data_IF_140523456490
#
_entry.id   IF_140523456490
#
_cell.length_a   1.000
_cell.length_b   1.000
_cell.length_c   1.000
_cell.angle_alpha   90.00
_cell.angle_beta   90.00
_cell.angle_gamma   90.00
#
_symmetry.space_group_name_H-M   'P 1'
#
loop_
_entity.id
_entity.type
_entity.pdbx_description
1 polymer ?
#
# COMPACT_ATOMS: atom_id res chain seq x y z
N UNK A 1 -44.41 54.59 34.78
CA UNK A 1 -44.25 53.16 35.53
C UNK A 1 -43.95 52.50 34.93
N UNK A 2 -43.08 51.32 34.72
CA UNK A 2 -42.43 49.82 33.84
C UNK A 2 -42.77 49.39 32.39
N UNK A 3 -42.59 49.33 31.63
CA UNK A 3 -41.41 48.35 31.42
C UNK A 3 -41.19 47.77 30.25
N UNK A 4 -39.75 48.39 29.41
CA UNK A 4 -38.65 47.33 29.19
C UNK A 4 -39.38 45.64 28.50
N UNK A 5 -38.97 45.71 27.26
CA UNK A 5 -38.83 44.42 26.50
C UNK A 5 -37.66 44.64 25.37
N UNK A 6 -36.94 44.60 25.56
CA UNK A 6 -35.22 44.07 24.24
C UNK A 6 -35.68 42.54 24.11
N UNK A 7 -35.75 42.64 22.52
CA UNK A 7 -35.33 41.14 22.04
C UNK A 7 -34.23 41.07 22.33
N UNK A 8 -33.50 39.83 22.38
CA UNK A 8 -32.59 39.44 22.42
C UNK A 8 -32.14 38.32 21.72
N UNK A 9 -32.08 38.47 20.29
CA UNK A 9 -32.24 37.00 19.21
C UNK A 9 -30.55 36.47 19.49
N UNK A 10 -30.58 35.87 20.18
CA UNK A 10 -29.23 35.08 20.73
C UNK A 10 -28.62 34.04 19.14
N UNK A 11 -28.24 34.47 17.93
CA UNK A 11 -27.84 33.48 17.29
C UNK A 11 -26.75 32.46 17.47
N UNK A 12 -27.10 31.48 17.59
CA UNK A 12 -25.78 30.12 18.48
C UNK A 12 -25.55 29.79 17.18
N UNK A 13 -24.44 30.44 16.48
CA UNK A 13 -23.69 29.71 15.43
C UNK A 13 -23.15 28.90 16.13
N UNK A 14 -23.55 27.54 15.76
CA UNK A 14 -22.88 25.80 15.85
C UNK A 14 -21.83 25.60 14.38
N UNK A 15 -20.83 26.35 15.33
CA UNK A 15 -19.43 25.86 14.25
C UNK A 15 -19.14 24.60 14.38
N UNK A 16 -19.91 23.58 13.28
CA UNK A 16 -19.58 22.20 12.81
C UNK A 16 -17.54 22.04 12.55
N UNK A 17 -17.24 22.20 13.73
CA UNK A 17 -15.44 22.29 13.28
C UNK A 17 -15.25 20.86 12.74
N UNK A 18 -15.34 20.75 11.82
CA UNK A 18 -14.71 19.12 11.13
C UNK A 18 -13.25 19.00 11.60
N UNK A 19 -13.56 18.00 12.38
CA UNK A 19 -12.18 17.02 12.48
C UNK A 19 -11.97 16.14 11.66
N UNK A 20 -11.10 16.78 11.14
CA UNK A 20 -10.30 16.30 9.84
C UNK A 20 -9.45 14.92 10.65
N UNK A 21 -10.09 13.82 10.88
CA UNK A 21 -9.40 12.62 11.17
C UNK A 21 -8.43 12.29 10.40
N UNK A 22 -7.17 12.19 10.69
CA UNK A 22 -6.14 11.43 9.96
C UNK A 22 -6.89 10.26 9.43
N UNK A 23 -6.86 9.72 8.25
CA UNK A 23 -7.52 8.58 7.18
C UNK A 23 -6.37 7.69 7.59
N UNK A 24 -6.89 7.00 9.19
CA UNK A 24 -5.77 5.92 9.40
C UNK A 24 -5.56 4.43 8.37
N UNK A 25 -5.28 3.59 8.51
CA UNK A 25 -5.25 2.54 7.52
C UNK A 25 -7.08 1.74 8.12
N UNK A 26 -7.71 1.60 6.72
CA UNK A 26 -9.31 0.64 7.37
C UNK A 26 -8.83 -0.77 7.56
N UNK A 27 -7.76 -1.84 7.61
CA UNK A 27 -7.11 -1.91 8.46
C UNK A 27 -5.87 -1.89 9.56
N UNK A 28 -5.80 -2.11 10.60
CA UNK A 28 -4.49 -1.92 11.36
C UNK A 28 -3.33 -2.25 10.89
N UNK A 29 -2.40 -2.16 10.20
CA UNK A 29 -1.17 -2.27 9.81
C UNK A 29 -0.11 -3.04 10.67
N UNK A 30 -0.08 -2.86 11.75
CA UNK A 30 0.72 -4.15 12.81
C UNK A 30 -0.50 -5.18 12.71
N UNK A 31 -1.54 -5.64 12.11
CA UNK A 31 -2.04 -6.59 11.93
C UNK A 31 -1.84 -7.55 10.48
N UNK A 32 -1.51 -6.52 10.02
CA UNK A 32 -0.89 -7.07 8.45
C UNK A 32 0.77 -7.44 8.46
N UNK A 33 1.26 -6.53 8.98
CA UNK A 33 3.13 -6.68 9.20
C UNK A 33 3.71 -6.19 10.17
N UNK A 34 4.57 -6.20 10.24
CA UNK A 34 6.06 -5.69 11.13
C UNK A 34 6.25 -5.02 10.20
N UNK A 35 6.95 -3.92 10.71
CA UNK A 35 8.18 -2.42 9.73
C UNK A 35 9.40 -3.28 9.62
N UNK A 36 9.56 -4.64 9.82
CA UNK A 36 10.86 -5.42 9.24
C UNK A 36 10.36 -5.99 7.75
N UNK A 37 9.25 -6.33 8.00
CA UNK A 37 8.66 -7.17 6.75
C UNK A 37 8.34 -5.80 5.49
N UNK A 38 8.20 -4.93 6.00
CA UNK A 38 7.45 -3.59 5.47
C UNK A 38 8.76 -2.98 4.63
N UNK A 39 10.21 -3.12 4.85
CA UNK A 39 10.80 -2.90 4.66
C UNK A 39 11.55 -3.74 3.49
N UNK A 40 11.34 -5.11 4.09
CA UNK A 40 11.73 -5.89 3.25
C UNK A 40 10.98 -6.12 1.65
N UNK A 41 9.80 -6.08 1.85
CA UNK A 41 8.68 -5.55 0.92
C UNK A 41 9.36 -4.39 -0.16
N UNK A 42 9.79 -3.38 0.52
CA UNK A 42 9.99 -1.82 -0.33
C UNK A 42 11.33 -2.63 -1.09
N UNK A 43 12.12 -3.16 0.06
CA UNK A 43 13.48 -3.42 -0.75
C UNK A 43 13.35 -4.30 -2.42
N UNK A 44 12.36 -5.42 -1.99
CA UNK A 44 12.17 -6.00 -3.39
C UNK A 44 11.55 -5.32 -4.44
N UNK A 45 10.76 -4.64 -3.98
CA UNK A 45 10.29 -3.52 -5.33
C UNK A 45 11.32 -2.37 -6.13
N UNK A 46 12.10 -1.91 -5.02
CA UNK A 46 12.91 -1.21 -5.63
C UNK A 46 14.11 -1.89 -6.36
N UNK A 47 14.54 -3.00 -6.14
CA UNK A 47 15.48 -4.40 -6.89
C UNK A 47 14.54 -4.51 -7.80
N UNK A 48 13.76 -4.72 -7.91
CA UNK A 48 12.69 -5.29 -9.11
C UNK A 48 12.50 -4.23 -9.99
N UNK A 49 12.33 -2.68 -9.39
CA UNK A 49 12.73 -1.35 -10.93
C UNK A 49 13.72 -0.98 -10.85
N UNK A 50 14.44 -1.25 -10.31
CA UNK A 50 15.95 -0.51 -10.30
C UNK A 50 16.62 -1.54 -11.56
N UNK A 51 16.28 -2.83 -11.19
CA UNK A 51 16.97 -3.84 -12.95
C UNK A 51 16.42 -3.32 -14.15
N UNK A 52 15.23 -2.65 -14.16
CA UNK A 52 14.54 -2.50 -15.48
C UNK A 52 14.79 -1.11 -15.52
N UNK A 53 15.17 -0.45 -14.86
CA UNK A 53 15.68 1.16 -15.09
C UNK A 53 17.40 1.28 -15.55
N UNK A 54 17.62 0.21 -15.39
CA UNK A 54 19.51 0.85 -15.85
C UNK A 54 19.82 0.89 -17.55
N UNK A 55 18.70 0.37 -18.35
CA UNK A 55 19.03 0.82 -19.60
C UNK A 55 17.25 1.50 -20.11
N UNK A 56 17.51 2.10 -21.22
CA UNK A 56 16.33 3.21 -21.32
C UNK A 56 15.03 2.19 -22.48
N UNK A 57 15.71 1.22 -23.04
CA UNK A 57 14.93 0.36 -23.58
C UNK A 57 14.01 -0.70 -23.19
N UNK A 58 14.94 -1.00 -22.14
CA UNK A 58 14.13 -1.49 -20.99
C UNK A 58 13.44 -1.38 -20.44
N UNK A 59 13.45 -0.03 -19.80
CA UNK A 59 12.43 0.79 -19.46
C UNK A 59 10.80 0.83 -20.49
N UNK A 60 10.84 1.17 -21.33
CA UNK A 60 10.51 1.68 -22.39
C UNK A 60 9.47 0.24 -22.49
N UNK A 61 10.29 -0.63 -22.63
CA UNK A 61 9.42 -2.35 -22.88
C UNK A 61 8.71 -2.67 -21.58
N UNK A 62 8.93 -2.46 -20.78
CA UNK A 62 8.51 -2.96 -19.13
C UNK A 62 7.84 -1.99 -18.29
N UNK A 63 7.19 -0.28 -18.85
CA UNK A 63 7.05 0.80 -18.01
C UNK A 63 5.92 0.11 -17.17
N UNK A 64 5.25 -0.36 -17.93
CA UNK A 64 3.85 -0.91 -16.76
C UNK A 64 3.96 -1.92 -15.59
N UNK A 65 5.11 -2.39 -15.55
CA UNK A 65 5.79 -3.06 -14.68
C UNK A 65 6.55 -2.59 -13.28
N UNK A 66 7.37 -1.57 -14.00
CA UNK A 66 8.21 -0.77 -13.03
C UNK A 66 7.03 0.18 -12.68
N UNK A 67 5.98 0.55 -13.13
CA UNK A 67 4.62 1.38 -12.73
C UNK A 67 3.48 0.52 -11.55
N UNK A 68 3.68 -0.72 -11.59
CA UNK A 68 2.96 -1.64 -10.42
C UNK A 68 4.32 -1.71 -9.69
N UNK A 69 5.88 -1.75 -9.64
CA UNK A 69 6.71 -1.97 -8.78
C UNK A 69 6.56 -0.22 -7.67
N UNK A 70 6.34 0.59 -8.43
CA UNK A 70 5.51 1.95 -8.18
C UNK A 70 4.34 2.06 -7.13
N UNK A 71 2.97 1.20 -7.50
CA UNK A 71 2.08 0.71 -6.86
C UNK A 71 2.37 0.86 -5.27
N UNK A 72 2.93 -0.61 -5.20
CA UNK A 72 3.81 -1.63 -3.96
C UNK A 72 4.73 -0.23 -3.23
N UNK A 73 5.67 0.39 -3.34
CA UNK A 73 6.30 1.16 -2.95
C UNK A 73 5.30 2.41 -2.41
N UNK A 74 4.27 2.88 -3.05
CA UNK A 74 3.31 4.23 -2.31
C UNK A 74 2.74 2.95 -1.29
N UNK A 75 1.76 2.23 -1.53
CA UNK A 75 1.27 1.05 -0.95
C UNK A 75 2.21 0.73 0.53
N UNK A 76 2.81 0.38 0.43
CA UNK A 76 4.18 -0.08 1.07
C UNK A 76 4.39 0.76 2.14
N UNK A 77 4.83 2.10 1.61
CA UNK A 77 5.65 3.23 1.99
C UNK A 77 4.46 3.69 3.39
N UNK A 78 3.16 4.08 2.93
CA UNK A 78 2.11 3.90 3.83
C UNK A 78 2.04 3.52 4.83
N UNK A 79 1.90 2.28 4.61
CA UNK A 79 2.05 1.31 5.59
C UNK A 79 3.60 1.32 6.69
N UNK A 80 4.22 1.21 5.98
CA UNK A 80 5.46 1.61 6.78
C UNK A 80 5.35 2.95 7.90
N UNK A 81 4.96 4.30 7.29
CA UNK A 81 4.32 5.27 8.10
C UNK A 81 3.41 5.50 9.09
N UNK A 82 2.45 4.80 9.04
CA UNK A 82 1.49 4.09 10.27
C UNK A 82 2.06 3.20 11.18
N UNK A 83 3.33 1.88 10.83
CA UNK A 83 3.76 1.32 11.75
C UNK A 83 4.57 1.93 13.06
N UNK A 84 4.34 2.86 13.16
CA UNK A 84 5.26 3.12 14.31
C UNK A 84 6.09 4.96 14.04
N UNK A 85 6.03 5.67 15.21
CA UNK A 85 6.92 7.13 15.08
C UNK A 85 7.79 7.26 14.42
N UNK A 86 8.92 6.02 14.97
CA UNK A 86 10.30 6.09 14.26
C UNK A 86 10.36 5.72 12.38
N UNK A 87 9.38 5.25 12.41
CA UNK A 87 8.95 4.97 10.74
C UNK A 87 8.30 5.76 10.12
N UNK A 88 7.48 6.56 10.65
CA UNK A 88 6.74 7.55 10.13
C UNK A 88 6.75 8.68 8.95
N UNK A 89 8.62 9.41 8.77
CA UNK A 89 8.79 9.98 8.26
C UNK A 89 9.68 9.62 6.97
N UNK A 90 10.20 8.32 7.63
CA UNK A 90 10.33 7.49 6.13
C UNK A 90 9.53 7.10 5.53
N UNK A 91 8.47 6.54 5.94
CA UNK A 91 7.28 5.63 4.76
C UNK A 91 6.46 6.90 4.50
N UNK A 92 6.04 8.06 4.77
CA UNK A 92 5.73 9.20 3.79
C UNK A 92 6.63 9.56 3.22
N UNK A 93 7.95 9.68 2.81
CA UNK A 93 8.91 10.15 2.12
C UNK A 93 9.07 8.78 0.56
N UNK A 94 8.91 7.43 1.58
CA UNK A 94 8.92 6.11 0.34
C UNK A 94 7.13 6.57 -0.07
N UNK A 95 6.78 6.93 0.25
CA UNK A 95 4.89 6.73 -0.30
C UNK A 95 4.77 7.74 -1.61
N UNK A 96 5.72 9.04 -1.37
CA UNK A 96 5.52 10.21 -2.01
C UNK A 96 6.83 10.04 -3.62
N UNK A 97 7.68 8.96 -3.06
CA UNK A 97 8.48 8.28 -4.34
C UNK A 97 8.32 7.89 -4.71
N UNK A 98 7.30 6.27 -4.44
CA UNK A 98 6.57 5.62 -5.18
C UNK A 98 5.49 6.26 -5.97
N UNK A 99 4.74 7.16 -5.72
CA UNK A 99 3.72 7.94 -6.55
C UNK A 99 4.66 8.76 -7.74
N UNK A 100 5.85 9.63 -6.97
CA UNK A 100 6.42 9.94 -8.28
C UNK A 100 7.40 9.21 -9.17
N UNK A 101 7.36 7.73 -8.80
CA UNK A 101 7.51 7.06 -9.58
C UNK A 101 6.67 6.40 -10.78
N UNK A 102 5.12 6.34 -10.36
CA UNK A 102 3.66 5.97 -11.47
C UNK A 102 3.73 7.01 -11.88
N UNK A 103 3.78 8.19 -11.47
CA UNK A 103 3.64 9.41 -12.14
C UNK A 103 5.21 9.53 -13.73
N UNK A 104 6.34 8.98 -13.67
CA UNK A 104 7.44 9.30 -14.30
C UNK A 104 7.05 9.14 -15.79
N UNK A 105 6.93 10.44 -16.91
CA UNK A 105 6.88 10.12 -18.17
C UNK A 105 7.98 10.27 -18.45
N UNK A 106 9.61 10.27 -18.04
CA UNK A 106 9.80 9.98 -18.89
C UNK A 106 11.29 8.78 -18.09
N UNK A 107 12.41 8.27 -18.71
CA UNK A 107 13.63 6.65 -18.08
C UNK A 107 14.11 8.14 -17.24
N UNK A 108 14.36 8.91 -17.25
CA UNK A 108 15.06 10.05 -16.07
C UNK A 108 13.96 10.93 -14.81
N UNK A 109 12.90 10.56 -14.94
CA UNK A 109 12.07 11.31 -14.46
C UNK A 109 11.85 9.44 -13.46
N UNK A 110 11.85 8.31 -14.03
CA UNK A 110 11.82 7.41 -13.18
C UNK A 110 13.14 7.05 -12.40
N UNK A 111 14.04 7.42 -13.06
CA UNK A 111 15.35 7.20 -11.94
C UNK A 111 15.71 8.05 -11.06
N UNK A 112 15.27 8.92 -11.33
CA UNK A 112 15.19 10.47 -10.05
C UNK A 112 14.14 9.83 -8.82
N UNK A 113 12.60 9.69 -9.32
CA UNK A 113 12.30 9.02 -8.26
C UNK A 113 12.35 7.61 -7.40
N UNK A 114 13.13 6.68 -8.16
CA UNK A 114 13.83 5.39 -7.97
C UNK A 114 14.63 5.99 -7.00
N UNK A 115 15.51 6.70 -7.03
CA UNK A 115 16.81 7.39 -6.21
C UNK A 115 15.90 7.81 -5.27
N UNK A 116 14.94 8.43 -5.03
CA UNK A 116 14.33 9.06 -3.76
C UNK A 116 13.72 7.77 -3.22
N UNK A 117 13.27 6.79 -3.52
CA UNK A 117 12.52 5.67 -3.38
C UNK A 117 13.72 4.98 -1.87
N UNK A 118 15.12 5.12 -2.66
CA UNK A 118 16.12 4.31 -1.85
C UNK A 118 16.84 5.34 -1.19
N UNK A 119 16.66 6.27 -1.34
CA UNK A 119 17.17 7.52 0.09
C UNK A 119 16.17 7.48 1.16
N UNK A 120 14.85 7.40 1.17
CA UNK A 120 13.37 7.04 2.08
C UNK A 120 13.60 5.83 2.50
N UNK A 121 14.06 4.77 1.94
CA UNK A 121 14.05 3.20 2.69
C UNK A 121 15.43 4.07 3.41
N UNK A 122 16.50 4.59 2.92
CA UNK A 122 17.84 4.74 3.95
C UNK A 122 17.65 5.33 4.77
N UNK A 123 16.10 6.11 4.99
CA UNK A 123 15.67 7.29 6.64
C UNK A 123 17.07 8.56 6.32
N UNK A 124 17.44 8.33 4.68
CA UNK A 124 17.74 10.28 4.29
C UNK A 124 17.27 11.16 3.68
N UNK A 125 15.93 10.69 3.14
CA UNK A 125 14.53 11.50 3.16
C UNK A 125 13.43 11.36 4.36
N UNK A 126 13.33 12.32 4.37
CA UNK A 126 12.03 12.81 5.40
C UNK A 126 11.47 14.13 5.08
N UNK A 127 10.32 13.18 4.62
CA UNK A 127 9.21 14.84 4.33
C UNK A 127 8.23 14.24 3.39
N UNK A 128 7.25 14.76 2.60
CA UNK A 128 5.83 14.89 2.16
C UNK A 128 4.48 15.08 2.86
N UNK A 129 3.19 14.84 2.34
CA UNK A 129 2.38 15.00 3.05
C UNK A 129 1.65 14.05 4.04
N UNK A 130 1.35 14.71 5.37
CA UNK A 130 0.82 13.45 6.13
C UNK A 130 0.03 12.53 6.07
N UNK A 131 -1.13 13.15 5.18
CA UNK A 131 -2.05 12.43 4.70
C UNK A 131 -1.94 11.48 3.69
N UNK A 132 -2.54 10.63 3.46
CA UNK A 132 -3.06 9.79 2.58
C UNK A 132 -3.98 9.05 2.36
N UNK A 133 -4.81 9.15 0.86
CA UNK A 133 -6.29 8.06 1.13
C UNK A 133 -5.24 6.94 0.56
N UNK A 134 -5.80 5.65 1.08
CA UNK A 134 -5.71 4.72 0.77
C UNK A 134 -5.90 3.95 -0.63
N UNK A 135 -7.14 4.45 -0.79
CA UNK A 135 -7.47 4.17 -2.29
C UNK A 135 -7.28 4.90 -3.64
N UNK A 136 -6.49 5.88 -3.17
CA UNK A 136 -5.56 6.70 -3.80
C UNK A 136 -4.21 6.55 -4.45
N UNK A 137 -3.54 5.44 -3.71
CA UNK A 137 -2.13 5.05 -3.84
C UNK A 137 -1.87 4.33 -4.71
N UNK A 138 -2.39 3.23 -5.62
CA UNK A 138 -2.56 2.78 -6.13
C UNK A 138 -3.64 2.41 -7.03
N UNK A 139 -3.90 2.40 -8.56
CA UNK A 139 -4.79 1.72 -9.08
C UNK A 139 -5.49 0.50 -9.14
N UNK A 140 -6.50 0.61 -8.57
CA UNK A 140 -7.24 -0.99 -8.69
C UNK A 140 -6.37 -1.87 -9.53
N UNK A 141 -6.73 -1.33 -11.11
CA UNK A 141 -6.10 -2.23 -12.42
C UNK A 141 -4.59 -2.48 -12.47
N UNK A 142 -3.57 -1.54 -11.87
CA UNK A 142 -2.53 -1.72 -11.93
C UNK A 142 -2.00 -3.11 -10.15
N UNK A 143 -3.12 -2.53 -9.31
CA UNK A 143 -2.63 -3.82 -8.10
C UNK A 143 -2.78 -4.61 -8.32
N UNK A 144 -4.00 -5.34 -9.42
CA UNK A 144 -4.97 -6.50 -9.71
C UNK A 144 -3.91 -7.53 -10.65
N UNK A 145 -3.13 -7.01 -11.23
CA UNK A 145 -2.22 -7.13 -12.29
C UNK A 145 -0.82 -7.10 -11.43
N UNK A 146 -0.74 -6.45 -10.44
CA UNK A 146 0.41 -7.28 -9.88
C UNK A 146 0.56 -8.35 -8.96
N UNK A 147 -0.89 -8.59 -8.12
CA UNK A 147 -1.19 -9.34 -7.39
C UNK A 147 -1.10 -10.75 -8.17
N UNK A 148 -1.87 -10.92 -9.25
CA UNK A 148 -2.08 -11.73 -9.73
C UNK A 148 -0.42 -12.69 -10.38
N UNK A 149 0.50 -11.68 -11.07
CA UNK A 149 1.59 -11.89 -11.37
C UNK A 149 2.48 -12.35 -10.16
N UNK A 150 2.21 -11.93 -9.32
CA UNK A 150 3.02 -12.05 -7.93
C UNK A 150 2.36 -13.56 -7.43
N UNK A 151 0.77 -14.19 -7.28
CA UNK A 151 0.55 -15.25 -6.90
C UNK A 151 1.13 -16.48 -8.00
N UNK A 152 1.13 -16.36 -9.28
CA UNK A 152 1.74 -16.88 -10.19
C UNK A 152 3.32 -17.34 -9.53
N UNK A 153 3.75 -16.40 -9.74
CA UNK A 153 5.32 -16.54 -9.11
C UNK A 153 5.38 -17.32 -7.29
N UNK A 154 4.40 -16.86 -6.84
CA UNK A 154 4.44 -18.18 -5.10
C UNK A 154 3.87 -19.05 -5.03
N UNK A 155 3.03 -19.07 -6.29
CA UNK A 155 2.29 -20.79 -6.57
C UNK A 155 3.87 -21.79 -7.08
N UNK A 156 4.76 -21.09 -7.58
CA UNK A 156 6.12 -22.02 -7.97
C UNK A 156 7.26 -22.41 -6.84
N UNK A 157 6.20 -21.15 -5.99
CA UNK A 157 7.83 -21.12 -5.11
C UNK A 157 7.44 -21.92 -3.84
N UNK A 158 6.07 -22.00 -3.94
CA UNK A 158 4.95 -23.53 -2.79
C UNK A 158 5.38 -24.41 -3.30
N UNK A 159 6.06 -25.09 -4.36
CA UNK A 159 6.35 -26.14 -4.63
C UNK A 159 7.98 -26.03 -4.62
N UNK A 160 8.29 -25.33 -5.26
CA UNK A 160 10.35 -24.85 -4.84
C UNK A 160 10.46 -23.71 -4.65
N UNK A 161 10.52 -22.99 -3.59
CA UNK A 161 11.40 -22.02 -3.26
C UNK A 161 13.08 -22.03 -4.20
N UNK A 162 13.06 -20.73 -4.86
CA UNK A 162 14.48 -20.55 -5.31
C UNK A 162 15.23 -19.66 -4.40
N UNK A 163 14.34 -18.48 -3.80
CA UNK A 163 14.66 -17.18 -3.11
C UNK A 163 13.72 -16.76 -1.68
N UNK A 164 13.58 -17.76 -0.21
CA UNK A 164 13.00 -17.82 0.32
C UNK A 164 12.22 -16.58 0.87
N UNK A 165 13.55 -15.54 0.98
CA UNK A 165 13.40 -14.00 1.56
C UNK A 165 12.43 -13.30 0.37
N UNK A 166 13.09 -13.32 -0.34
CA UNK A 166 12.01 -13.02 -2.01
C UNK A 166 10.58 -12.95 -1.63
N UNK A 167 10.31 -14.78 -1.57
CA UNK A 167 9.37 -14.96 -1.67
C UNK A 167 8.54 -14.58 -0.31
N UNK A 168 9.08 -13.99 0.87
CA UNK A 168 8.21 -13.50 1.93
C UNK A 168 7.87 -12.73 1.73
N UNK A 169 8.77 -11.60 1.14
CA UNK A 169 8.70 -10.17 0.98
C UNK A 169 7.58 -10.07 -0.05
N UNK A 170 7.63 -10.84 -1.32
CA UNK A 170 6.74 -11.08 -1.99
C UNK A 170 4.66 -11.29 -1.36
N UNK A 171 4.79 -11.84 -0.42
CA UNK A 171 3.61 -12.03 0.21
C UNK A 171 3.33 -11.35 1.10
N UNK A 172 4.08 -10.23 1.69
CA UNK A 172 4.25 -9.27 1.99
C UNK A 172 3.68 -8.39 1.36
N UNK A 173 4.19 -7.75 0.01
CA UNK A 173 3.40 -7.20 -0.67
C UNK A 173 2.10 -7.14 -1.09
N UNK A 174 1.56 -8.28 -1.36
CA UNK A 174 0.00 -8.44 -1.89
C UNK A 174 -0.64 -8.43 -0.31
N UNK A 175 0.08 -8.82 0.81
CA UNK A 175 -0.61 -8.66 2.19
C UNK A 175 -1.16 -6.92 1.76
N UNK A 176 -0.40 -6.21 2.02
CA UNK A 176 -0.75 -4.75 2.50
C UNK A 176 -1.20 -4.24 1.13
N UNK A 177 -1.11 -4.62 0.04
CA UNK A 177 -1.97 -4.05 -1.20
C UNK A 177 -3.28 -4.75 -1.03
N UNK A 178 -3.55 -5.81 -0.36
CA UNK A 178 -5.00 -6.39 0.45
C UNK A 178 -5.99 -5.16 1.16
N UNK A 179 -4.96 -4.37 1.64
CA UNK A 179 -5.20 -2.94 2.89
C UNK A 179 -5.82 -1.64 1.48
N UNK A 180 -5.09 -1.60 0.71
CA UNK A 180 -5.58 -0.38 -0.33
C UNK A 180 -7.08 -0.90 -0.85
N UNK A 181 -7.01 -2.51 -1.50
CA UNK A 181 -7.74 -3.16 -1.92
C UNK A 181 -9.22 -2.80 -1.34
N UNK A 182 -9.31 -2.95 0.12
CA UNK A 182 -10.40 -2.93 1.09
C UNK A 182 -10.99 -1.07 0.79
N UNK A 183 -9.58 -0.25 0.99
CA UNK A 183 -10.25 1.48 0.80
C UNK A 183 -10.65 1.56 -0.47
N UNK A 184 -10.39 0.90 -1.37
CA UNK A 184 -10.66 1.10 -2.72
C UNK A 184 -12.41 0.33 -3.20
N UNK A 185 -13.25 1.64 -2.85
CA UNK A 185 -14.39 1.05 -3.67
C UNK A 185 -14.95 1.59 -5.25
N UNK A 186 -13.77 2.23 -5.65
CA UNK A 186 -14.71 2.99 -6.65
C UNK A 186 -15.08 2.09 -8.08
N UNK A 187 -15.04 1.08 -8.20
CA UNK A 187 -15.06 -0.16 -8.81
C UNK A 187 -16.73 -0.62 -8.46
N UNK A 188 -17.09 -0.44 -6.87
CA UNK A 188 -18.11 -0.78 -6.78
C UNK A 188 -19.43 0.34 -6.85
N UNK A 189 -19.96 0.43 -8.62
CA UNK A 189 -20.81 1.39 -8.43
C UNK A 189 -22.38 1.30 -7.86
N UNK A 190 -22.47 0.05 -6.98
CA UNK A 190 -23.47 0.50 -6.53
C UNK A 190 -23.92 0.54 -4.46
N UNK A 191 -23.53 1.66 -4.09
CA UNK A 191 -23.22 1.62 -2.78
C UNK A 191 -23.71 0.92 -1.79
N UNK A 192 -25.15 -0.01 -2.04
CA UNK A 192 -25.38 -1.46 -1.25
C UNK A 192 -24.44 -2.63 -1.30
N UNK A 193 -23.56 -2.37 -2.35
CA UNK A 193 -22.47 -3.80 -2.80
C UNK A 193 -21.44 -3.18 -1.99
N UNK A 194 -21.48 -1.65 -1.28
CA UNK A 194 -20.01 -1.62 -0.66
C UNK A 194 -19.64 -2.40 0.70
N UNK A 195 -20.47 -3.18 1.52
CA UNK A 195 -20.50 -4.19 2.58
C UNK A 195 -19.89 -5.58 2.04
N UNK A 196 -20.37 -5.78 1.37
CA UNK A 196 -19.95 -6.94 0.23
C UNK A 196 -18.45 -6.93 0.09
N UNK A 197 -18.48 -5.96 -0.71
CA UNK A 197 -16.78 -5.89 -1.10
C UNK A 197 -15.57 -5.94 0.14
N UNK A 198 -15.92 -5.04 0.86
CA UNK A 198 -15.41 -4.69 2.26
C UNK A 198 -15.30 -6.32 3.20
N UNK A 199 -16.15 -7.08 3.16
CA UNK A 199 -16.01 -8.17 3.28
C UNK A 199 -15.13 -9.07 3.03
N UNK A 200 -15.46 -9.22 1.72
CA UNK A 200 -14.78 -10.26 0.60
C UNK A 200 -12.72 -9.93 1.20
N UNK A 201 -12.43 -8.05 0.19
CA UNK A 201 -11.83 -7.37 0.28
C UNK A 201 -10.87 -7.67 1.91
N UNK A 202 -11.46 -7.96 3.24
CA UNK A 202 -10.81 -8.10 4.38
C UNK A 202 -10.40 -9.84 3.99
N UNK A 203 -11.18 -10.77 4.08
CA UNK A 203 -11.04 -12.05 4.00
C UNK A 203 -9.50 -12.14 2.99
N UNK A 204 -9.46 -11.71 2.09
CA UNK A 204 -8.61 -11.88 0.88
C UNK A 204 -7.61 -11.70 1.63
N UNK A 205 -7.79 -10.29 2.01
CA UNK A 205 -6.44 -9.25 2.86
C UNK A 205 -5.70 -10.69 3.91
N UNK A 206 -6.99 -10.98 4.78
CA UNK A 206 -6.42 -11.60 5.78
C UNK A 206 -5.35 -12.89 5.35
N UNK A 207 -5.88 -13.37 4.25
CA UNK A 207 -5.57 -14.92 3.56
C UNK A 207 -4.15 -14.95 2.97
N UNK A 208 -3.95 -13.09 2.63
CA UNK A 208 -3.07 -13.13 2.13
C UNK A 208 -1.50 -12.62 3.21
N UNK A 209 -1.96 -12.25 4.59
CA UNK A 209 -1.26 -11.95 6.19
C UNK A 209 -0.84 -12.90 6.46
N UNK A 210 -1.89 -14.29 6.31
CA UNK A 210 -1.76 -15.49 6.38
C UNK A 210 -0.54 -15.88 5.45
N UNK A 211 -0.40 -16.20 4.24
CA UNK A 211 0.51 -16.35 3.67
C UNK A 211 1.82 -15.72 3.34
N UNK A 212 1.74 -14.50 3.85
CA UNK A 212 3.14 -13.54 4.10
C UNK A 212 3.79 -14.41 5.47
N UNK A 213 3.05 -14.79 6.57
CA UNK A 213 3.75 -15.06 7.72
C UNK A 213 3.70 -16.32 7.77
N UNK A 214 3.50 -17.36 7.02
CA UNK A 214 3.83 -18.99 6.69
C UNK A 214 5.22 -18.74 5.60
N UNK A 215 4.90 -17.73 4.74
CA UNK A 215 6.79 -17.94 3.89
C UNK A 215 7.74 -17.45 5.00
N UNK A 216 7.48 -16.27 5.15
CA UNK A 216 8.57 -15.93 7.20
C UNK A 216 9.22 -17.12 7.70
N UNK A 217 8.17 -18.12 8.14
CA UNK A 217 8.39 -19.13 8.42
C UNK A 217 8.83 -20.38 7.69
N UNK A 218 8.80 -20.58 6.75
CA UNK A 218 9.16 -21.68 5.86
C UNK A 218 8.17 -22.55 5.97
N UNK A 219 6.95 -22.36 6.54
CA UNK A 219 5.43 -23.32 6.38
C UNK A 219 5.16 -23.37 4.98
N UNK A 220 5.48 -24.24 4.55
CA UNK A 220 4.72 -24.65 3.31
C UNK A 220 3.48 -25.25 3.33
N UNK A 221 3.03 -26.29 4.82
CA UNK A 221 1.42 -26.70 4.93
C UNK A 221 0.71 -25.28 4.62
N UNK A 222 0.90 -24.38 5.80
CA UNK A 222 0.25 -23.35 6.26
C UNK A 222 0.63 -22.23 4.83
N UNK A 223 1.35 -22.16 4.02
CA UNK A 223 1.60 -21.41 2.80
C UNK A 223 0.39 -21.48 1.80
N UNK A 224 0.67 -23.00 1.67
CA UNK A 224 -0.84 -23.91 0.57
C UNK A 224 -1.38 -23.45 0.81
N UNK A 225 -2.14 -23.68 2.28
CA UNK A 225 -3.90 -23.55 2.70
C UNK A 225 -4.16 -21.91 2.40
N UNK A 226 -3.24 -21.26 2.89
CA UNK A 226 -3.61 -19.66 3.16
C UNK A 226 -3.56 -18.81 1.77
N UNK A 227 -2.55 -19.27 0.82
CA UNK A 227 -2.57 -19.61 -0.72
C UNK A 227 -3.81 -19.48 -1.55
N UNK A 228 -4.23 -20.96 -1.03
CA UNK A 228 -5.55 -21.54 -1.89
C UNK A 228 -7.01 -20.96 -1.28
N UNK A 229 -6.74 -20.26 0.17
CA UNK A 229 -7.92 -19.16 0.54
C UNK A 229 -7.75 -17.82 -0.04
N UNK A 230 -6.93 -17.09 -0.34
CA UNK A 230 -6.70 -15.88 -0.97
C UNK A 230 -6.64 -15.72 -2.38
N UNK A 231 -7.05 -17.25 -2.84
CA UNK A 231 -6.68 -17.52 -4.79
C UNK A 231 -8.52 -17.49 -4.91
N UNK A 232 -9.54 -17.68 -3.97
CA UNK A 232 -10.68 -17.93 -4.70
C UNK A 232 -11.51 -16.57 -4.96
#
# INVERSE_FOLDING_TARGET
MKSNRKNTLCRILCGFAAVCSLAAAPIAVSKVATPEQLVAAAELAIEKASALLEDAGEYAANRKYVKRQAAVLAVVGQALAESGKQWSARGIALREAGLALQKAATHADAKKALALAKDALAGKATGGNAQADWAKLCGMHDMMEHIEVTFTKLRRSLRRSRDPKADAAAATQLAVLGVAMYADTHEVKDPKLVPQWQAMAREYQQALTALAAAFEKGDKAAATKAYEAGYQ
#
